data_IF_248403843099
#
_entry.id   IF_248403843099
#
_cell.length_a   1.000
_cell.length_b   1.000
_cell.length_c   1.000
_cell.angle_alpha   90.00
_cell.angle_beta   90.00
_cell.angle_gamma   90.00
#
_symmetry.space_group_name_H-M   'P 1'
#
loop_
_entity.id
_entity.type
_entity.pdbx_description
1 polymer ?
#
# COMPACT_ATOMS: atom_id res chain seq x y z
N UNK A 1 -9.87 9.17 -24.62
CA UNK A 1 -10.60 8.36 -25.38
C UNK A 1 -10.58 9.36 -26.87
N UNK A 2 -9.52 9.81 -27.23
CA UNK A 2 -9.20 10.39 -28.72
C UNK A 2 -9.72 8.93 -29.95
N UNK A 3 -10.11 9.41 -30.94
CA UNK A 3 -10.84 8.46 -32.26
C UNK A 3 -12.05 7.69 -31.80
N UNK A 4 -12.95 8.47 -31.09
CA UNK A 4 -13.88 7.59 -30.34
C UNK A 4 -14.22 6.40 -30.17
N UNK A 5 -12.84 5.88 -29.45
CA UNK A 5 -12.93 4.62 -28.34
C UNK A 5 -13.57 4.90 -27.73
N UNK A 6 -14.03 3.78 -26.81
CA UNK A 6 -15.35 3.40 -25.99
C UNK A 6 -14.42 3.29 -24.45
N UNK A 7 -13.80 4.52 -23.67
CA UNK A 7 -12.93 4.20 -23.09
C UNK A 7 -13.70 4.95 -21.48
N UNK A 8 -12.62 4.14 -19.83
CA UNK A 8 -13.01 4.12 -19.12
C UNK A 8 -11.78 4.55 -18.11
N UNK A 9 -11.56 5.40 -17.56
CA UNK A 9 -10.47 5.85 -16.89
C UNK A 9 -10.78 5.19 -15.72
N UNK A 10 -9.50 5.27 -14.41
CA UNK A 10 -9.90 4.93 -13.26
C UNK A 10 -8.30 5.68 -12.78
N UNK A 11 -8.03 6.34 -11.41
CA UNK A 11 -7.46 6.52 -10.91
C UNK A 11 -7.36 5.74 -9.45
N UNK A 12 -6.11 5.49 -8.84
CA UNK A 12 -6.43 4.54 -7.90
C UNK A 12 -4.95 5.09 -6.64
N UNK A 13 -5.56 4.88 -5.17
CA UNK A 13 -4.97 5.05 -4.21
C UNK A 13 -3.55 4.21 -4.22
N UNK A 14 -2.62 4.53 -3.29
CA UNK A 14 -1.71 3.50 -3.04
C UNK A 14 -1.96 1.88 -2.40
N UNK A 15 -1.44 1.57 -3.37
CA UNK A 15 -2.02 -0.29 -3.59
C UNK A 15 -0.86 -1.12 -2.56
N UNK A 16 -1.59 -2.22 -2.00
CA UNK A 16 -0.66 -3.10 -1.18
C UNK A 16 -1.02 -4.74 -1.19
N UNK A 17 -0.24 -5.23 -1.29
CA UNK A 17 -0.84 -6.92 -1.45
C UNK A 17 -0.12 -7.89 -1.89
N UNK A 18 -0.42 -9.57 -1.81
CA UNK A 18 0.88 -10.34 -2.11
C UNK A 18 1.22 -10.23 -3.20
N UNK A 19 3.07 -10.49 -3.10
CA UNK A 19 3.76 -10.47 -4.46
C UNK A 19 3.84 -9.28 -4.78
N UNK A 20 3.62 -8.09 -4.37
CA UNK A 20 4.19 -6.31 -4.68
C UNK A 20 5.53 -6.69 -4.94
N UNK A 21 5.75 -5.42 -5.76
CA UNK A 21 7.36 -5.49 -5.68
C UNK A 21 8.15 -4.72 -4.93
N UNK A 22 9.16 -5.78 -4.57
CA UNK A 22 9.71 -5.45 -2.95
C UNK A 22 10.65 -3.47 -3.09
N UNK A 23 10.29 -3.18 -3.84
CA UNK A 23 10.59 -1.34 -3.78
C UNK A 23 9.95 -0.73 -3.31
N UNK A 24 8.30 -1.37 -3.03
CA UNK A 24 7.28 -0.85 -2.65
C UNK A 24 7.84 -0.80 -0.78
N UNK A 25 6.83 0.58 -0.27
CA UNK A 25 6.74 0.57 1.11
C UNK A 25 7.03 -0.67 1.44
N UNK A 26 5.23 -1.19 1.72
CA UNK A 26 5.47 -2.19 2.39
C UNK A 26 5.75 -3.73 2.32
N UNK A 27 6.36 -3.92 1.52
CA UNK A 27 7.30 -5.29 1.36
C UNK A 27 8.57 -5.05 1.49
N UNK A 28 9.61 -3.93 1.28
CA UNK A 28 10.58 -3.31 1.49
C UNK A 28 10.36 -3.49 2.70
N UNK A 29 9.81 -2.80 3.47
CA UNK A 29 9.98 -2.76 5.12
C UNK A 29 9.64 -4.08 6.04
N UNK A 30 9.31 -4.92 5.35
CA UNK A 30 8.48 -6.43 5.65
C UNK A 30 10.12 -7.02 5.23
N UNK A 31 10.45 -7.24 4.55
CA UNK A 31 12.20 -7.61 4.01
C UNK A 31 12.85 -7.15 4.83
N UNK A 32 13.29 -5.85 4.52
CA UNK A 32 14.28 -5.38 5.63
C UNK A 32 14.01 -5.87 7.10
N UNK A 33 12.94 -5.62 7.68
CA UNK A 33 12.73 -6.41 9.20
C UNK A 33 12.92 -8.07 9.48
N UNK A 34 12.50 -8.58 8.35
CA UNK A 34 13.22 -9.93 8.83
C UNK A 34 14.48 -10.22 8.59
N UNK A 35 15.09 -9.30 8.00
CA UNK A 35 16.57 -9.53 7.98
C UNK A 35 17.63 -8.68 9.09
N UNK A 36 17.12 -8.07 9.82
CA UNK A 36 17.50 -7.04 10.69
C UNK A 36 17.97 -5.98 9.93
N UNK A 37 17.82 -5.48 9.26
CA UNK A 37 18.20 -4.18 8.76
C UNK A 37 17.21 -3.26 9.02
N UNK A 38 17.94 -1.64 8.83
CA UNK A 38 17.09 -0.64 9.01
C UNK A 38 15.99 -0.34 8.30
N UNK A 39 14.99 -0.19 9.02
CA UNK A 39 14.10 0.57 8.22
C UNK A 39 14.14 1.98 8.21
N UNK A 40 14.29 2.37 7.26
CA UNK A 40 14.70 4.00 6.31
C UNK A 40 13.05 4.81 6.25
N UNK A 41 12.61 5.85 7.00
CA UNK A 41 11.67 6.88 6.98
C UNK A 41 12.49 7.61 6.61
N UNK A 42 11.69 8.49 5.31
CA UNK A 42 11.96 9.47 4.85
C UNK A 42 11.35 10.82 5.36
N UNK A 43 12.19 11.71 5.65
CA UNK A 43 11.85 12.86 6.02
C UNK A 43 11.30 12.81 7.33
N UNK A 44 9.93 13.23 8.12
CA UNK A 44 9.59 12.57 9.17
C UNK A 44 8.39 11.42 9.62
N UNK A 45 8.47 10.83 8.56
CA UNK A 45 7.40 9.99 8.27
C UNK A 45 5.88 10.38 8.14
N UNK A 46 5.43 11.17 7.94
CA UNK A 46 4.57 12.21 8.03
C UNK A 46 3.77 12.28 6.97
N UNK A 47 4.38 11.84 5.92
CA UNK A 47 3.31 11.72 4.35
C UNK A 47 2.25 10.62 4.81
N UNK A 48 0.93 11.31 4.63
CA UNK A 48 0.01 10.71 4.54
C UNK A 48 -0.31 9.83 3.41
N UNK A 49 -0.85 8.73 3.01
CA UNK A 49 -1.58 8.33 2.00
C UNK A 49 -2.58 7.01 2.15
N UNK A 50 -3.31 7.12 0.99
CA UNK A 50 -4.80 6.35 1.21
C UNK A 50 -4.38 5.23 0.39
N UNK A 51 -4.48 4.25 1.63
CA UNK A 51 -3.97 2.66 1.33
C UNK A 51 -4.94 1.39 0.84
N UNK A 52 -5.29 1.02 -0.30
CA UNK A 52 -6.07 0.10 -0.80
C UNK A 52 -5.18 -1.05 -1.65
N UNK A 53 -6.01 -2.00 -0.70
CA UNK A 53 -5.78 -3.41 -0.92
C UNK A 53 -6.21 -3.92 -2.18
N UNK A 54 -4.56 -4.72 -2.99
CA UNK A 54 -5.44 -4.74 -4.21
C UNK A 54 -6.19 -5.79 -4.89
N UNK A 55 -6.98 -6.41 -3.98
CA UNK A 55 -8.06 -7.91 -4.22
C UNK A 55 -9.20 -6.32 -4.46
N UNK A 56 -9.11 -5.45 -3.35
CA UNK A 56 -10.25 -4.82 -3.65
C UNK A 56 -10.13 -3.58 -4.64
N UNK A 57 -9.01 -3.42 -5.09
CA UNK A 57 -8.71 -2.93 -6.46
C UNK A 57 -9.61 -3.35 -7.28
N UNK A 58 -9.22 -4.25 -7.47
CA UNK A 58 -9.13 -5.35 -8.70
C UNK A 58 -10.70 -5.55 -8.71
N UNK A 59 -11.92 -5.45 -7.89
CA UNK A 59 -13.00 -5.81 -7.46
C UNK A 59 -13.82 -4.34 -7.73
N UNK A 60 -13.41 -2.70 -7.56
CA UNK A 60 -13.97 -1.89 -8.21
C UNK A 60 -13.31 -1.45 -9.24
N UNK A 61 -12.13 -1.67 -10.21
CA UNK A 61 -11.74 -2.37 -11.40
C UNK A 61 -13.53 -2.62 -12.30
N UNK A 62 -13.17 -3.82 -11.76
CA UNK A 62 -14.30 -5.07 -12.29
C UNK A 62 -15.55 -3.80 -12.63
N UNK A 63 -16.09 -3.72 -11.54
CA UNK A 63 -17.81 -2.60 -11.16
C UNK A 63 -17.30 -1.69 -12.24
N UNK A 64 -16.44 -0.75 -12.43
CA UNK A 64 -15.91 -0.09 -13.22
C UNK A 64 -16.42 -0.01 -14.95
N UNK A 65 -16.05 -1.70 -15.21
CA UNK A 65 -16.02 -1.84 -16.47
C UNK A 65 -17.43 -2.50 -17.00
N UNK A 66 -18.45 -2.72 -16.08
CA UNK A 66 -20.15 -3.11 -15.74
C UNK A 66 -20.43 -2.24 -15.77
N UNK A 67 -20.85 -1.09 -14.85
CA UNK A 67 -21.46 -0.12 -14.45
C UNK A 67 -20.97 1.42 -14.87
N UNK A 68 -19.73 1.16 -15.16
CA UNK A 68 -19.25 2.95 -15.53
C UNK A 68 -19.71 3.21 -17.15
N UNK A 69 -19.96 4.58 -16.83
CA UNK A 69 -20.23 5.40 -18.29
C UNK A 69 -18.57 5.88 -19.17
N UNK A 70 -19.30 5.51 -20.36
CA UNK A 70 -18.06 5.23 -21.37
C UNK A 70 -17.59 7.55 -20.92
N UNK A 71 -16.01 7.34 -20.91
CA UNK A 71 -16.04 8.92 -21.21
C UNK A 71 -15.62 9.45 -19.76
N UNK A 72 -16.49 8.57 -18.79
CA UNK A 72 -16.33 9.29 -17.03
C UNK A 72 -14.67 8.58 -16.49
N UNK A 73 -14.15 9.71 -15.71
CA UNK A 73 -13.08 9.13 -14.62
C UNK A 73 -13.59 8.75 -13.41
N UNK A 74 -13.27 7.91 -12.86
CA UNK A 74 -14.02 7.20 -11.55
C UNK A 74 -12.56 7.30 -10.31
N UNK A 75 -12.25 7.61 -9.23
CA UNK A 75 -11.55 7.33 -8.66
C UNK A 75 -11.25 6.21 -7.39
N UNK A 76 -10.37 5.77 -7.64
CA UNK A 76 -10.54 3.99 -6.26
C UNK A 76 -9.72 4.76 -5.31
N UNK A 77 -10.67 4.56 -3.89
CA UNK A 77 -9.83 4.55 -2.69
C UNK A 77 -9.97 4.38 -1.99
N UNK A 78 -8.76 3.79 -0.87
CA UNK A 78 -9.65 2.52 0.54
C UNK A 78 -9.88 3.22 1.45
N UNK A 79 -9.97 4.56 1.35
CA UNK A 79 -10.71 5.54 2.52
C UNK A 79 -9.68 4.95 3.82
N UNK A 80 -8.45 4.87 3.78
CA UNK A 80 -7.57 4.48 4.57
C UNK A 80 -6.43 5.05 4.75
N UNK A 81 -6.53 6.75 5.10
CA UNK A 81 -5.16 7.58 5.24
C UNK A 81 -4.58 7.56 6.32
N UNK A 82 -3.07 6.94 6.49
CA UNK A 82 -2.23 6.56 6.94
C UNK A 82 -0.81 7.40 6.90
N UNK A 83 -0.32 7.61 7.65
CA UNK A 83 1.42 8.39 7.69
C UNK A 83 2.17 7.26 7.53
N UNK A 84 3.15 7.56 6.58
CA UNK A 84 4.21 6.55 6.54
C UNK A 84 4.72 5.68 7.59
N UNK A 85 5.11 6.31 8.71
CA UNK A 85 5.73 6.24 10.41
C UNK A 85 4.43 5.24 10.82
N UNK A 86 3.16 5.40 10.12
CA UNK A 86 2.00 4.47 11.05
C UNK A 86 1.74 3.63 10.61
N UNK A 87 2.16 3.03 9.35
CA UNK A 87 2.19 1.91 8.46
C UNK A 87 3.20 1.36 9.38
N UNK A 88 4.19 1.80 8.94
CA UNK A 88 5.82 1.11 9.40
C UNK A 88 5.69 0.57 10.92
N UNK A 89 5.01 1.37 11.50
CA UNK A 89 4.62 0.98 12.95
C UNK A 89 4.16 -0.33 13.06
N UNK A 90 2.66 -0.20 12.36
CA UNK A 90 2.00 -1.55 12.10
C UNK A 90 2.83 -3.02 12.11
N UNK A 91 3.54 -2.70 10.80
CA UNK A 91 3.94 -3.58 10.03
C UNK A 91 4.98 -4.32 11.17
N UNK A 92 5.84 -3.67 12.09
CA UNK A 92 6.58 -3.89 13.04
C UNK A 92 5.75 -4.95 13.97
N UNK A 93 4.52 -4.34 14.49
CA UNK A 93 3.78 -4.78 15.54
C UNK A 93 3.47 -6.30 15.40
N UNK A 94 3.17 -6.19 13.82
CA UNK A 94 2.67 -7.84 13.44
C UNK A 94 3.90 -8.81 13.01
N UNK A 95 4.54 -8.45 12.59
CA UNK A 95 6.40 -9.18 12.70
C UNK A 95 6.18 -9.62 14.26
N UNK A 96 6.11 -8.80 15.21
CA UNK A 96 6.52 -9.53 16.64
C UNK A 96 5.49 -10.25 17.02
N UNK A 97 4.18 -10.05 16.35
CA UNK A 97 3.08 -11.38 16.80
C UNK A 97 3.95 -12.68 15.90
N UNK A 98 3.77 -12.37 14.74
CA UNK A 98 3.69 -13.34 13.78
C UNK A 98 5.01 -14.11 13.32
N UNK A 99 6.13 -13.66 13.39
CA UNK A 99 7.71 -14.13 13.44
C UNK A 99 8.61 -12.95 14.56
N UNK A 100 8.70 -13.49 15.83
CA UNK A 100 8.91 -12.77 16.96
C UNK A 100 10.93 -13.46 16.89
N UNK A 101 11.59 -12.19 17.41
CA UNK A 101 12.85 -12.10 17.54
C UNK A 101 12.83 -12.28 18.90
N UNK A 102 14.00 -12.78 19.39
CA UNK A 102 14.40 -13.41 20.47
C UNK A 102 15.52 -11.53 20.95
N UNK A 103 14.71 -10.73 22.18
CA UNK A 103 15.82 -9.48 22.62
C UNK A 103 15.54 -8.79 21.63
N UNK A 104 14.70 -8.68 20.67
CA UNK A 104 14.43 -7.65 19.37
C UNK A 104 13.14 -7.43 18.97
N UNK A 105 12.87 -5.83 19.22
CA UNK A 105 11.74 -6.01 18.50
C UNK A 105 11.25 -4.53 17.67
N UNK A 106 11.15 -5.43 16.40
CA UNK A 106 11.33 -4.81 14.95
C UNK A 106 11.17 -3.10 14.96
N UNK A 107 10.42 -2.59 15.97
CA UNK A 107 10.40 -0.84 15.97
C UNK A 107 11.64 -0.52 16.34
N UNK A 108 12.57 -0.82 16.20
CA UNK A 108 13.56 -0.73 17.58
C UNK A 108 14.62 -0.60 15.73
N UNK A 109 14.28 -1.44 14.67
CA UNK A 109 15.03 -0.89 13.81
C UNK A 109 14.65 0.32 12.79
N UNK A 110 13.87 1.16 13.51
CA UNK A 110 13.29 2.09 12.26
C UNK A 110 14.38 3.49 12.52
N UNK A 111 14.80 4.10 11.58
CA UNK A 111 15.82 4.76 11.69
C UNK A 111 15.59 6.45 11.49
#
# INVERSE_FOLDING_TARGET
>A
HTYGLPTLTTNCSNNYGPRQFPEKLIPLMILNALNGKPLPIYGDGQNIRDWLYVEDHCDAIYEVLRRGRVGETYNIGGNNELSNLVVVNQICRLLDELVPKPNVQYASLIT
#
